data_IF_595793542319
#
_entry.id   IF_595793542319
#
_cell.length_a   1.000
_cell.length_b   1.000
_cell.length_c   1.000
_cell.angle_alpha   90.00
_cell.angle_beta   90.00
_cell.angle_gamma   90.00
#
_symmetry.space_group_name_H-M   'P 1'
#
loop_
_entity.id
_entity.type
_entity.pdbx_description
1 polymer ?
#
# COMPACT_ATOMS: atom_id res chain seq x y z
N UNK A 1 14.37 1.48 -5.60
CA UNK A 1 14.02 1.86 -4.15
C UNK A 1 12.99 0.83 -3.88
N UNK A 2 13.10 0.50 -2.47
CA UNK A 2 11.87 0.06 -1.56
C UNK A 2 11.70 0.76 -0.57
N UNK A 3 10.60 0.95 -0.28
CA UNK A 3 9.75 1.28 1.26
C UNK A 3 9.29 1.04 1.71
N UNK A 4 9.23 0.61 2.98
CA UNK A 4 7.73 -0.33 3.59
C UNK A 4 7.29 0.70 4.75
N UNK A 5 5.64 0.50 4.58
CA UNK A 5 5.44 1.06 5.89
C UNK A 5 5.70 3.02 5.71
N UNK A 6 5.50 3.49 4.34
CA UNK A 6 5.98 4.58 4.45
C UNK A 6 5.05 5.71 4.95
N UNK A 7 4.97 6.35 5.74
CA UNK A 7 3.99 7.05 5.97
C UNK A 7 4.40 8.85 6.17
N UNK A 8 3.30 9.72 5.76
CA UNK A 8 3.83 10.58 5.67
C UNK A 8 2.07 11.64 6.25
N UNK A 9 2.30 12.91 5.90
CA UNK A 9 1.45 13.91 6.31
C UNK A 9 0.95 14.92 4.76
N UNK A 10 -0.46 14.97 4.96
CA UNK A 10 -0.18 16.12 3.65
C UNK A 10 -1.39 17.78 4.29
N UNK A 11 -0.84 18.37 3.91
CA UNK A 11 -1.45 19.62 4.84
C UNK A 11 -2.04 19.58 6.50
N UNK A 12 -0.85 19.19 6.57
CA UNK A 12 -1.04 19.31 8.22
C UNK A 12 -2.49 18.23 8.73
N UNK A 13 -3.36 17.82 8.00
CA UNK A 13 -4.25 17.05 8.42
C UNK A 13 -4.27 15.32 8.04
N UNK A 14 -3.95 15.20 6.44
CA UNK A 14 -4.53 13.64 5.84
C UNK A 14 -3.36 13.08 6.30
N UNK A 15 -3.05 11.85 6.78
CA UNK A 15 -2.28 11.02 7.01
C UNK A 15 -2.54 9.93 6.25
N UNK A 16 -1.08 9.48 5.44
CA UNK A 16 -1.10 8.34 4.16
C UNK A 16 -0.29 7.17 4.82
N UNK A 17 -0.52 6.74 4.88
CA UNK A 17 0.31 5.05 4.92
C UNK A 17 0.26 4.10 4.17
N UNK A 18 1.53 3.90 3.54
CA UNK A 18 1.73 3.10 2.14
C UNK A 18 2.12 1.70 2.78
N UNK A 19 2.01 0.56 2.24
CA UNK A 19 2.29 -0.54 3.08
C UNK A 19 3.62 -1.33 2.42
N UNK A 20 3.91 -0.49 0.45
CA UNK A 20 4.93 -0.76 0.38
C UNK A 20 5.15 -0.44 -0.98
N UNK A 21 6.19 0.72 -1.01
CA UNK A 21 6.59 1.41 -2.61
C UNK A 21 7.57 1.10 -2.87
N UNK A 22 7.56 0.40 -4.12
CA UNK A 22 8.90 -0.07 -4.94
C UNK A 22 8.87 0.90 -6.30
N UNK A 23 10.03 2.05 -6.35
CA UNK A 23 10.48 2.46 -7.56
C UNK A 23 11.66 2.17 -8.04
N UNK A 24 11.80 2.30 -9.06
CA UNK A 24 12.65 1.97 -10.06
C UNK A 24 12.59 3.16 -11.50
N UNK A 25 13.54 3.00 -12.29
CA UNK A 25 14.31 3.69 -13.77
C UNK A 25 12.64 3.97 -14.51
N UNK A 26 11.96 3.05 -14.50
CA UNK A 26 11.24 2.86 -15.43
C UNK A 26 9.59 3.36 -14.88
N UNK A 27 9.06 3.07 -13.45
CA UNK A 27 7.99 3.59 -12.50
C UNK A 27 8.04 3.17 -11.38
N UNK A 28 7.10 3.85 -10.75
CA UNK A 28 6.76 3.64 -9.54
C UNK A 28 5.53 2.77 -9.12
N UNK A 29 5.52 1.46 -8.10
CA UNK A 29 4.76 0.75 -8.09
C UNK A 29 4.59 0.97 -5.92
N UNK A 30 3.08 1.53 -5.98
CA UNK A 30 2.23 1.25 -4.48
C UNK A 30 1.36 -0.19 -4.17
N UNK A 31 1.74 -0.46 -3.76
CA UNK A 31 0.64 -1.55 -2.69
C UNK A 31 0.38 -1.78 -1.47
N UNK A 32 -0.85 -1.89 -1.64
CA UNK A 32 -1.64 -2.00 -0.29
C UNK A 32 -1.62 -3.47 0.00
N UNK A 33 -1.37 -3.93 1.11
CA UNK A 33 -1.29 -5.50 1.53
C UNK A 33 -2.29 -6.03 2.44
N UNK A 34 -3.58 -6.56 2.33
CA UNK A 34 -4.55 -7.03 3.34
C UNK A 34 -4.36 -8.49 3.44
N UNK A 35 -4.43 -8.91 5.02
CA UNK A 35 -4.42 -10.07 5.41
C UNK A 35 -5.80 -10.53 5.76
N UNK A 36 -5.95 -11.16 4.44
CA UNK A 36 -7.76 -11.41 4.85
C UNK A 36 -8.01 -13.14 4.26
N UNK A 37 -8.68 -13.88 5.62
CA UNK A 37 -8.62 -15.14 4.90
C UNK A 37 -10.51 -14.87 4.75
N UNK A 38 -10.83 -16.28 3.48
CA UNK A 38 -12.16 -16.71 3.56
C UNK A 38 -12.69 -15.99 2.12
N UNK A 39 -13.47 -16.00 1.64
CA UNK A 39 -14.34 -15.87 0.67
C UNK A 39 -13.99 -14.32 0.32
N UNK A 40 -13.67 -13.27 -0.58
CA UNK A 40 -13.29 -12.07 -0.33
C UNK A 40 -14.08 -11.77 -2.40
N UNK A 41 -15.45 -10.77 -1.95
CA UNK A 41 -16.18 -10.30 -3.27
C UNK A 41 -16.09 -8.46 -3.01
N UNK A 42 -16.60 -7.99 -3.72
CA UNK A 42 -16.61 -6.58 -4.58
C UNK A 42 -17.60 -6.39 -5.45
N UNK A 43 -18.55 -5.14 -4.59
CA UNK A 43 -19.12 -4.92 -5.32
C UNK A 43 -19.18 -2.96 -5.66
N UNK A 44 -18.90 -3.47 -7.46
CA UNK A 44 -19.00 -2.53 -8.20
C UNK A 44 -19.89 -1.04 -8.13
N UNK A 45 -21.05 -1.39 -7.71
CA UNK A 45 -21.93 -0.52 -7.87
C UNK A 45 -22.08 0.51 -6.55
N UNK A 46 -21.98 -0.35 -5.29
CA UNK A 46 -21.63 0.27 -3.91
C UNK A 46 -20.22 0.41 -3.62
N UNK A 47 -19.22 0.35 -4.44
CA UNK A 47 -17.66 0.36 -3.91
C UNK A 47 -18.07 -0.43 -2.81
N UNK A 48 -18.56 -1.84 -2.05
CA UNK A 48 -17.84 -2.46 -1.21
C UNK A 48 -17.48 -3.76 -1.29
N UNK A 49 -16.37 -3.85 0.01
CA UNK A 49 -15.42 -4.87 -0.03
C UNK A 49 -16.43 -5.69 1.42
N UNK A 50 -16.69 -7.08 0.74
CA UNK A 50 -16.76 -8.14 2.30
C UNK A 50 -15.99 -9.20 1.93
N UNK A 51 -16.21 -10.40 2.87
CA UNK A 51 -15.66 -11.67 3.33
C UNK A 51 -16.68 -12.17 3.46
N UNK A 52 -16.51 -13.56 3.60
CA UNK A 52 -17.57 -14.52 4.08
C UNK A 52 -16.23 -15.72 4.57
N UNK A 53 -16.56 -15.60 5.56
CA UNK A 53 -15.65 -16.61 6.47
C UNK A 53 -16.04 -17.72 7.44
N UNK A 54 -16.57 -18.78 7.29
CA UNK A 54 -17.00 -19.83 8.79
C UNK A 54 -18.42 -19.40 9.12
N UNK A 55 -19.59 -18.71 7.95
CA UNK A 55 -20.84 -18.48 7.60
C UNK A 55 -20.88 -17.23 7.92
N UNK A 56 -19.92 -16.65 8.52
CA UNK A 56 -20.06 -15.27 8.91
C UNK A 56 -19.42 -14.30 7.61
N UNK A 57 -20.76 -13.08 7.59
CA UNK A 57 -19.97 -11.63 6.27
C UNK A 57 -20.14 -10.75 7.13
N UNK A 58 -18.44 -10.25 6.94
CA UNK A 58 -17.85 -8.91 7.23
C UNK A 58 -17.45 -7.74 6.20
N UNK A 59 -18.31 -7.13 6.06
CA UNK A 59 -18.19 -5.95 5.40
C UNK A 59 -16.92 -4.96 5.63
N UNK A 60 -15.73 -4.99 5.10
CA UNK A 60 -14.48 -4.50 4.95
C UNK A 60 -14.35 -3.03 4.77
N UNK A 61 -13.49 -2.12 4.86
CA UNK A 61 -12.99 -0.88 4.04
C UNK A 61 -12.75 -1.07 2.51
N UNK A 62 -13.05 -0.45 1.49
CA UNK A 62 -12.66 -0.55 0.48
C UNK A 62 -10.79 0.02 0.34
N UNK A 63 -10.05 -0.68 -0.15
CA UNK A 63 -8.60 -0.78 -0.31
C UNK A 63 -8.27 -0.23 -1.38
N UNK A 64 -9.63 -0.14 -2.64
CA UNK A 64 -9.37 0.62 -3.89
C UNK A 64 -9.03 2.22 -4.15
N UNK A 65 -10.03 2.50 -2.89
CA UNK A 65 -9.88 4.26 -2.59
C UNK A 65 -9.12 4.34 -1.82
N UNK A 66 -8.22 3.27 -1.09
CA UNK A 66 -6.89 3.49 -0.40
C UNK A 66 -6.04 3.95 -0.86
N UNK A 67 -6.05 3.09 -2.17
CA UNK A 67 -4.76 3.18 -3.44
C UNK A 67 -4.65 3.88 -3.95
N UNK A 68 -6.25 4.69 -4.65
CA UNK A 68 -6.23 5.55 -5.27
C UNK A 68 -6.06 7.12 -4.80
N UNK A 69 -6.18 7.29 -3.32
CA UNK A 69 -5.07 8.21 -2.81
C UNK A 69 -3.52 8.19 -2.51
N UNK A 70 -3.42 7.24 -2.28
CA UNK A 70 -2.09 6.84 -2.47
C UNK A 70 -1.24 6.84 -3.48
N UNK A 71 -2.11 7.39 -5.15
CA UNK A 71 -1.67 7.10 -6.27
C UNK A 71 -1.99 8.72 -6.68
N UNK A 72 -2.62 9.71 -5.56
CA UNK A 72 -2.62 10.94 -6.40
C UNK A 72 -1.59 11.65 -5.21
N UNK A 73 -1.23 11.25 -4.44
CA UNK A 73 -0.33 11.53 -3.23
C UNK A 73 1.31 11.53 -4.44
N UNK A 74 1.35 10.60 -4.76
CA UNK A 74 2.39 10.26 -4.98
C UNK A 74 2.65 10.85 -6.69
N UNK A 75 1.68 10.96 -7.89
CA UNK A 75 1.63 11.86 -8.56
C UNK A 75 2.19 13.43 -8.92
N UNK A 76 1.34 13.94 -7.05
CA UNK A 76 1.38 15.03 -6.92
C UNK A 76 2.86 15.10 -6.57
N UNK A 77 3.52 14.61 -5.65
CA UNK A 77 5.08 14.36 -5.36
C UNK A 77 5.93 14.49 -6.33
N UNK A 78 6.04 13.33 -7.56
CA UNK A 78 6.42 13.36 -8.66
C UNK A 78 6.50 14.60 -9.67
N UNK A 79 5.38 15.18 -9.90
CA UNK A 79 5.37 16.41 -10.26
C UNK A 79 5.93 18.12 -9.72
N UNK A 80 6.03 18.08 -8.16
CA UNK A 80 6.76 19.11 -7.59
C UNK A 80 8.13 18.29 -8.03
N UNK A 81 8.45 17.40 -8.15
CA UNK A 81 10.48 17.01 -8.31
C UNK A 81 10.07 17.54 -10.46
N UNK A 82 9.23 17.92 -11.12
CA UNK A 82 9.42 17.72 -11.96
C UNK A 82 9.56 16.11 -12.84
N UNK A 83 9.46 15.64 -12.44
CA UNK A 83 9.56 14.07 -12.58
C UNK A 83 8.74 13.50 -13.01
N UNK A 84 8.63 12.40 -14.33
CA UNK A 84 7.30 11.85 -15.18
C UNK A 84 7.40 10.48 -14.81
N UNK A 85 7.37 9.58 -14.16
CA UNK A 85 7.05 8.19 -14.01
C UNK A 85 5.93 7.84 -13.89
N UNK A 86 5.42 6.32 -14.58
CA UNK A 86 4.19 5.93 -14.51
C UNK A 86 3.65 5.24 -13.06
N UNK A 87 2.92 5.26 -12.63
CA UNK A 87 2.00 5.12 -10.91
C UNK A 87 1.45 4.24 -11.70
N UNK A 88 1.76 2.92 -10.71
CA UNK A 88 0.65 1.52 -10.57
C UNK A 88 0.43 1.69 -9.07
N UNK A 89 -0.81 1.25 -9.15
CA UNK A 89 -1.46 0.61 -7.61
C UNK A 89 -1.48 -0.74 -7.70
N UNK A 90 -1.59 -1.65 -6.36
CA UNK A 90 -2.44 -2.94 -6.83
C UNK A 90 -2.59 -3.06 -4.96
N UNK A 91 -3.56 -3.84 -5.20
CA UNK A 91 -3.97 -4.88 -3.56
C UNK A 91 -3.34 -5.74 -3.56
N UNK A 92 -2.85 -6.78 -2.18
CA UNK A 92 -2.00 -7.65 -2.38
C UNK A 92 -2.69 -8.55 -1.42
N UNK A 93 -3.40 -9.37 -1.66
CA UNK A 93 -3.35 -10.38 -0.27
C UNK A 93 -2.84 -11.25 -0.08
N UNK A 94 -2.56 -11.64 0.99
CA UNK A 94 -1.06 -12.09 1.59
C UNK A 94 -1.41 -13.05 2.13
N UNK A 95 -2.83 -13.61 2.52
CA UNK A 95 -3.15 -14.71 3.21
C UNK A 95 -3.56 -15.78 1.68
N UNK A 96 -2.87 -17.28 2.42
CA UNK A 96 -3.15 -18.20 1.57
C UNK A 96 -4.37 -18.46 1.30
N UNK A 97 -5.40 -18.86 2.54
CA UNK A 97 -6.46 -19.44 2.62
C UNK A 97 -8.01 -18.48 1.98
N UNK A 98 -7.51 -17.51 0.95
CA UNK A 98 -8.42 -16.73 0.35
C UNK A 98 -8.83 -17.00 -0.79
N UNK A 99 -10.36 -16.64 -1.13
CA UNK A 99 -10.51 -16.75 -2.91
C UNK A 99 -11.29 -15.46 -3.03
N UNK A 100 -10.65 -14.37 -4.64
CA UNK A 100 -11.63 -13.29 -4.70
C UNK A 100 -12.02 -14.18 -5.73
N UNK A 101 -13.39 -13.43 -5.84
CA UNK A 101 -14.95 -13.25 -6.43
C UNK A 101 -15.03 -11.93 -6.84
N UNK A 102 -15.59 -11.69 -7.77
CA UNK A 102 -15.99 -10.27 -8.26
C UNK A 102 -15.34 -9.50 -8.51
N UNK A 103 -13.82 -9.70 -8.57
CA UNK A 103 -12.99 -8.73 -8.54
C UNK A 103 -13.19 -7.63 -9.66
N UNK A 104 -13.18 -6.12 -9.31
CA UNK A 104 -12.99 -5.43 -10.88
C UNK A 104 -11.87 -5.32 -11.53
N UNK A 105 -12.09 -5.31 -12.70
CA UNK A 105 -10.95 -5.43 -13.51
C UNK A 105 -10.51 -3.83 -13.79
N UNK A 106 -10.59 -2.85 -13.40
CA UNK A 106 -10.14 -1.41 -13.52
C UNK A 106 -9.06 -1.88 -12.75
N UNK A 107 -9.05 -2.25 -11.03
CA UNK A 107 -8.05 -2.33 -10.12
C UNK A 107 -7.66 -3.64 -9.78
N UNK A 108 -5.77 -2.98 -10.33
CA UNK A 108 -4.96 -4.65 -9.73
C UNK A 108 -5.03 -4.91 -8.40
N UNK A 109 -5.71 -6.15 -8.51
CA UNK A 109 -5.59 -7.03 -6.98
C UNK A 109 -5.23 -8.61 -7.19
N UNK A 110 -4.32 -8.95 -6.65
CA UNK A 110 -3.79 -10.19 -6.72
C UNK A 110 -3.42 -11.00 -5.31
N UNK A 111 -3.22 -12.35 -5.43
CA UNK A 111 -1.98 -12.78 -4.17
C UNK A 111 -1.23 -12.62 -4.06
N UNK A 112 -0.01 -12.76 -3.31
CA UNK A 112 1.04 -12.74 -3.03
C UNK A 112 1.96 -13.65 -3.80
N UNK A 113 1.86 -14.42 -4.57
CA UNK A 113 2.36 -14.92 -5.40
C UNK A 113 2.72 -14.18 -6.85
N UNK A 114 1.39 -13.79 -7.29
CA UNK A 114 1.34 -13.01 -8.32
C UNK A 114 1.86 -11.71 -8.70
N UNK A 115 2.44 -11.02 -7.55
CA UNK A 115 3.48 -10.07 -7.65
C UNK A 115 4.38 -10.22 -8.41
N UNK A 116 5.09 -10.86 -8.10
CA UNK A 116 6.08 -11.35 -8.89
C UNK A 116 5.88 -11.50 -10.45
N UNK A 117 4.73 -11.74 -10.96
CA UNK A 117 4.48 -11.95 -12.36
C UNK A 117 4.59 -10.54 -12.75
N UNK A 118 3.31 -9.80 -11.57
CA UNK A 118 3.41 -8.23 -11.84
C UNK A 118 4.66 -7.28 -12.24
N UNK A 119 5.68 -7.67 -11.24
CA UNK A 119 6.72 -6.55 -11.65
C UNK A 119 7.18 -7.26 -12.99
N UNK A 120 7.59 -8.15 -13.07
CA UNK A 120 8.02 -8.71 -14.57
C UNK A 120 7.31 -8.35 -15.77
N UNK A 121 6.14 -7.95 -15.86
CA UNK A 121 4.94 -7.44 -16.89
C UNK A 121 5.57 -5.98 -16.78
N UNK A 122 5.59 -5.31 -15.73
CA UNK A 122 5.64 -3.64 -16.10
C UNK A 122 7.11 -3.78 -16.56
N UNK A 123 8.52 -4.48 -15.64
CA UNK A 123 9.36 -4.45 -16.30
C UNK A 123 10.19 -3.91 -17.77
N UNK A 124 9.31 -5.39 -18.26
CA UNK A 124 9.34 -5.41 -19.88
C UNK A 124 8.59 -4.56 -20.41
N UNK A 125 7.69 -4.12 -19.84
CA UNK A 125 6.47 -3.07 -20.77
C UNK A 125 7.20 -1.83 -21.19
N UNK A 126 7.82 -1.37 -19.63
CA UNK A 126 8.00 0.00 -19.28
C UNK A 126 9.73 0.36 -19.55
N UNK A 127 10.00 1.18 -20.91
CA UNK A 127 11.22 1.33 -20.69
C UNK A 127 12.03 1.97 -19.74
N UNK A 128 13.25 2.36 -19.57
CA UNK A 128 13.56 3.48 -18.39
C UNK A 128 13.09 5.16 -19.00
N UNK A 129 13.07 5.48 -18.19
CA UNK A 129 12.79 7.40 -17.98
C UNK A 129 13.43 7.83 -16.94
N UNK A 130 14.00 7.20 -16.16
CA UNK A 130 14.83 8.11 -15.39
C UNK A 130 16.19 7.30 -14.99
N UNK A 131 17.29 7.89 -14.87
CA UNK A 131 18.47 7.52 -14.76
C UNK A 131 18.64 6.97 -13.33
N UNK A 132 20.04 6.89 -13.02
CA UNK A 132 20.14 6.20 -11.54
C UNK A 132 20.69 7.51 -10.28
N UNK A 133 21.01 8.90 -10.63
CA UNK A 133 21.67 9.97 -10.27
C UNK A 133 19.65 10.76 -9.85
N UNK A 134 18.85 10.59 -10.64
CA UNK A 134 17.75 11.05 -10.33
C UNK A 134 16.99 10.07 -9.43
N UNK A 135 16.47 8.96 -9.87
CA UNK A 135 15.96 7.85 -8.59
C UNK A 135 16.84 7.74 -7.06
N UNK A 136 18.07 8.64 -6.92
CA UNK A 136 19.01 8.92 -5.77
C UNK A 136 18.08 10.15 -5.19
N UNK A 137 17.89 10.82 -6.09
CA UNK A 137 17.31 12.18 -5.59
C UNK A 137 16.04 11.88 -5.55
N UNK A 138 14.66 11.28 -5.73
CA UNK A 138 13.71 11.07 -5.40
C UNK A 138 13.98 10.08 -4.11
N UNK A 139 14.76 9.30 -3.46
CA UNK A 139 15.14 8.51 -2.69
C UNK A 139 14.82 9.51 -1.45
N UNK A 140 16.41 10.56 -1.87
CA UNK A 140 16.54 11.75 -0.79
C UNK A 140 14.95 12.28 -0.44
N UNK A 141 14.56 13.27 -1.63
CA UNK A 141 12.89 13.60 -0.99
C UNK A 141 11.99 12.99 -0.71
N UNK A 142 12.17 11.53 -1.07
CA UNK A 142 10.79 11.06 -0.27
C UNK A 142 11.63 10.55 0.89
N UNK A 143 12.47 10.28 1.44
CA UNK A 143 13.12 10.82 3.02
C UNK A 143 12.37 12.18 3.95
N UNK A 144 12.66 13.43 3.07
CA UNK A 144 12.35 14.32 3.79
C UNK A 144 10.85 14.59 4.01
N UNK A 145 9.90 13.66 2.94
CA UNK A 145 8.50 13.22 3.15
C UNK A 145 8.01 12.59 4.52
N UNK A 146 8.85 11.80 4.70
CA UNK A 146 8.72 10.40 5.90
C UNK A 146 8.72 11.05 7.16
N UNK A 147 6.97 10.85 7.65
CA UNK A 147 6.79 11.71 8.84
C UNK A 147 6.18 10.18 9.71
N UNK A 148 6.95 9.34 10.26
CA UNK A 148 6.60 8.20 11.43
C UNK A 148 5.46 8.95 12.33
N UNK A 149 4.81 8.09 12.76
CA UNK A 149 3.63 8.02 13.65
C UNK A 149 4.74 7.88 15.11
N UNK A 150 5.09 8.85 15.84
CA UNK A 150 5.56 8.03 17.28
C UNK A 150 4.19 7.48 17.85
N UNK A 151 5.14 6.06 18.32
CA UNK A 151 4.16 5.44 18.58
C UNK A 151 3.81 5.44 20.66
N UNK A 152 2.47 6.60 20.34
CA UNK A 152 2.40 6.26 21.98
C UNK A 152 2.03 5.29 22.51
N UNK A 153 2.80 4.71 23.19
CA UNK A 153 2.48 3.58 23.98
C UNK A 153 1.13 3.75 24.96
N UNK A 154 0.16 3.10 24.76
CA UNK A 154 -1.07 3.72 25.47
C UNK A 154 -1.11 3.17 27.25
N UNK A 155 -0.09 2.63 27.39
CA UNK A 155 0.94 2.41 28.60
C UNK A 155 1.86 2.87 29.44
N UNK A 156 2.29 4.16 28.51
CA UNK A 156 3.73 5.19 29.10
C UNK A 156 3.74 5.26 30.59
N UNK A 157 2.49 5.54 30.99
CA UNK A 157 2.08 6.12 32.43
C UNK A 157 1.32 4.77 33.48
N UNK A 158 1.77 3.73 33.05
CA UNK A 158 0.96 2.47 33.98
C UNK A 158 2.63 2.12 34.10
N UNK A 159 2.85 2.43 36.13
CA UNK A 159 4.09 1.11 36.11
C UNK A 159 3.50 0.04 36.21
N UNK A 160 4.38 -0.46 35.70
CA UNK A 160 3.85 -2.52 35.42
C UNK A 160 4.49 -2.67 36.90
N UNK A 161 3.68 -3.23 37.53
CA UNK A 161 3.99 -4.25 38.83
C UNK A 161 4.61 -4.79 38.40
N UNK A 162 5.85 -5.34 39.00
CA UNK A 162 7.05 -6.17 39.27
C UNK A 162 6.29 -7.49 39.60
N UNK A 163 6.29 -8.13 38.90
CA UNK A 163 6.15 -9.56 38.88
C UNK A 163 4.69 -10.50 38.42
N UNK A 164 4.17 -9.57 37.55
CA UNK A 164 3.79 -9.72 36.31
C UNK A 164 3.64 -10.91 35.03
N UNK A 165 4.18 -11.87 35.72
CA UNK A 165 4.54 -13.15 34.75
C UNK A 165 3.04 -13.55 33.93
N UNK A 166 3.33 -13.30 32.12
CA UNK A 166 2.26 -14.00 31.83
C UNK A 166 2.16 -15.50 32.33
N UNK A 167 0.71 -15.94 32.35
CA UNK A 167 0.62 -17.94 32.21
C UNK A 167 -0.17 -18.24 31.49
#
# INVERSE_FOLDING_TARGET
>A
LLFFNFETIKFERFKYQMDAIFICERFVLILECKHIAGEIYYDEATHQLWREYNGQKLVLNDPFSQVMRHEEWMAQFLLQQNIQLPIFTAVVITTQSSSLNNMPKQYSIFKLPGLRIKLQQLLQIYPKKINMNLLQFLHHKLMEQYKPQKWQHPFQDIALKQGALCK
#
